data_IF_304850088463
#
_entry.id   IF_304850088463
#
_cell.length_a   1.000
_cell.length_b   1.000
_cell.length_c   1.000
_cell.angle_alpha   90.00
_cell.angle_beta   90.00
_cell.angle_gamma   90.00
#
_symmetry.space_group_name_H-M   'P 1'
#
loop_
_entity.id
_entity.type
_entity.pdbx_description
1 polymer ?
#
# COMPACT_ATOMS: atom_id res chain seq x y z
N UNK A 1 7.50 3.68 -3.39
CA UNK A 1 9.22 4.01 -3.37
C UNK A 1 9.75 3.89 -1.95
N UNK A 2 11.12 3.24 -2.52
CA UNK A 2 12.03 2.73 -0.99
C UNK A 2 13.06 3.44 -0.59
N UNK A 3 13.04 3.43 0.32
CA UNK A 3 13.85 4.28 1.14
C UNK A 3 15.01 3.39 1.96
N UNK A 4 16.32 3.60 1.79
CA UNK A 4 17.04 3.19 2.97
C UNK A 4 17.47 4.13 3.99
N UNK A 5 16.97 3.51 5.40
CA UNK A 5 17.00 4.85 6.60
C UNK A 5 18.25 3.83 7.53
N UNK A 6 18.91 4.66 7.76
CA UNK A 6 20.27 4.12 8.81
C UNK A 6 20.06 4.52 10.40
N UNK A 7 19.85 3.52 11.21
CA UNK A 7 19.34 3.38 12.12
C UNK A 7 20.06 4.11 12.80
N UNK A 8 20.20 5.09 13.89
CA UNK A 8 20.84 5.72 15.29
C UNK A 8 21.44 4.46 16.07
N UNK A 9 22.94 4.63 16.60
CA UNK A 9 22.66 3.41 17.14
C UNK A 9 24.02 3.87 18.71
N UNK A 10 24.47 3.40 19.36
CA UNK A 10 25.13 3.33 20.57
C UNK A 10 26.20 2.11 20.29
N UNK A 11 27.25 2.07 20.86
CA UNK A 11 28.16 1.24 20.36
C UNK A 11 27.96 -0.05 21.81
N UNK A 12 26.67 0.12 22.77
CA UNK A 12 26.38 -0.69 23.44
C UNK A 12 24.72 -1.11 23.90
N UNK A 13 24.21 -0.70 22.37
CA UNK A 13 22.76 -0.50 22.43
C UNK A 13 22.44 -1.60 21.96
N UNK A 14 21.29 -2.26 22.84
CA UNK A 14 20.77 -4.29 22.02
C UNK A 14 19.82 -3.56 20.66
N UNK A 15 19.78 -4.23 19.89
CA UNK A 15 18.89 -4.33 18.75
C UNK A 15 17.56 -3.62 18.62
N UNK A 16 16.81 -4.16 20.05
CA UNK A 16 15.61 -3.98 20.64
C UNK A 16 15.22 -2.92 20.33
N UNK A 17 16.11 -2.21 21.30
CA UNK A 17 15.92 -0.90 21.91
C UNK A 17 16.17 0.21 20.44
N UNK A 18 16.96 -0.06 19.66
CA UNK A 18 17.51 0.59 18.73
C UNK A 18 16.38 0.72 17.79
N UNK A 19 15.85 -0.63 17.37
CA UNK A 19 14.42 -0.38 16.86
C UNK A 19 13.18 0.27 17.28
N UNK A 20 13.01 0.59 18.61
CA UNK A 20 11.78 0.90 18.83
C UNK A 20 12.43 2.19 19.21
N UNK A 21 13.45 2.65 19.38
CA UNK A 21 14.26 3.96 19.42
C UNK A 21 13.79 4.78 18.53
N UNK A 22 14.48 4.34 17.26
CA UNK A 22 14.73 4.70 15.98
C UNK A 22 13.56 4.85 15.39
N UNK A 23 12.02 3.97 15.46
CA UNK A 23 10.83 3.77 15.20
C UNK A 23 9.91 4.97 15.79
N UNK A 24 10.32 4.85 17.04
CA UNK A 24 9.35 6.41 17.91
C UNK A 24 9.93 7.21 17.47
N UNK A 25 11.41 7.51 16.80
CA UNK A 25 11.59 9.01 16.76
C UNK A 25 11.05 9.14 15.38
N UNK A 26 10.89 8.69 14.17
CA UNK A 26 10.23 8.52 12.88
C UNK A 26 8.83 9.05 13.03
N UNK A 27 7.87 8.01 14.09
CA UNK A 27 6.47 8.13 14.68
C UNK A 27 6.56 9.77 15.21
N UNK A 28 6.87 10.14 15.82
CA UNK A 28 7.47 11.16 16.60
C UNK A 28 7.44 12.75 15.49
N UNK A 29 8.46 12.69 14.32
CA UNK A 29 8.81 13.38 13.62
C UNK A 29 7.60 13.63 12.35
N UNK A 30 6.41 12.45 12.17
CA UNK A 30 5.66 12.18 11.61
C UNK A 30 4.35 12.94 12.23
N UNK A 31 4.46 12.81 13.28
CA UNK A 31 2.92 12.97 14.17
C UNK A 31 3.27 14.97 14.28
N UNK A 32 5.09 15.53 14.37
CA UNK A 32 4.98 16.21 14.91
C UNK A 32 4.58 17.64 13.28
N UNK A 33 5.01 17.18 12.65
CA UNK A 33 4.80 17.57 10.92
C UNK A 33 2.96 17.43 10.52
N UNK A 34 2.47 16.37 10.34
CA UNK A 34 1.34 15.80 10.23
C UNK A 34 0.28 16.11 11.39
N UNK A 35 -0.04 16.41 12.31
CA UNK A 35 -1.09 16.21 12.93
C UNK A 35 -2.06 17.45 12.65
N UNK A 36 -1.41 18.35 12.17
CA UNK A 36 -2.61 19.49 11.99
C UNK A 36 -3.37 18.69 11.08
N UNK A 37 -4.34 18.58 10.47
CA UNK A 37 -5.23 18.09 9.77
C UNK A 37 -5.24 17.12 8.73
N UNK A 38 -3.79 15.72 9.40
CA UNK A 38 -3.91 14.36 8.69
C UNK A 38 -4.42 13.16 9.88
N UNK A 39 -5.09 12.63 9.72
CA UNK A 39 -5.38 10.99 10.73
C UNK A 39 -4.15 10.55 11.03
N UNK A 40 -3.19 9.82 11.68
CA UNK A 40 -2.21 9.46 11.43
C UNK A 40 -2.67 8.42 12.58
N UNK A 41 -2.17 6.93 11.93
CA UNK A 41 -2.58 5.59 12.53
C UNK A 41 -1.64 4.91 12.82
N UNK A 42 -1.08 4.12 13.65
CA UNK A 42 0.29 3.25 13.71
C UNK A 42 -0.33 2.62 15.21
N UNK A 43 0.12 1.40 15.26
CA UNK A 43 -0.04 0.02 16.07
C UNK A 43 1.45 0.41 16.82
N UNK A 44 1.49 0.34 18.45
CA UNK A 44 2.87 0.08 19.18
C UNK A 44 4.01 -0.55 18.32
N UNK A 45 5.24 -0.02 18.08
CA UNK A 45 6.19 -0.87 17.66
C UNK A 45 6.81 -1.84 18.67
N UNK A 46 6.44 -3.29 18.14
CA UNK A 46 6.76 -4.08 18.94
C UNK A 46 7.98 -4.49 18.23
N UNK A 47 8.97 -5.15 19.04
CA UNK A 47 10.20 -5.46 18.90
C UNK A 47 9.79 -7.22 18.84
N UNK A 48 10.42 -7.41 17.16
CA UNK A 48 10.57 -8.87 17.02
C UNK A 48 11.70 -9.80 17.15
N UNK A 49 11.19 -10.99 17.30
CA UNK A 49 12.65 -12.29 17.26
C UNK A 49 12.99 -12.44 15.73
N UNK A 50 12.39 -11.85 14.57
CA UNK A 50 12.63 -12.36 13.61
C UNK A 50 12.65 -11.46 12.36
N UNK A 51 12.13 -10.97 11.35
CA UNK A 51 12.05 -10.03 10.01
C UNK A 51 10.97 -9.43 10.41
N UNK A 52 11.12 -8.31 10.23
CA UNK A 52 9.91 -7.38 10.74
C UNK A 52 9.52 -6.24 9.94
N UNK A 53 8.05 -5.94 10.30
CA UNK A 53 7.19 -4.39 9.30
C UNK A 53 6.44 -3.94 10.04
N UNK A 54 6.46 -2.42 10.07
CA UNK A 54 5.86 -1.93 10.37
C UNK A 54 5.07 -0.89 9.74
N UNK A 55 3.65 -0.40 9.95
CA UNK A 55 3.27 0.48 9.19
C UNK A 55 2.15 1.63 9.76
N UNK A 56 2.48 2.43 9.27
CA UNK A 56 2.21 4.54 9.48
C UNK A 56 1.22 4.48 8.39
N UNK A 57 0.07 4.76 9.07
CA UNK A 57 -1.29 5.45 7.97
C UNK A 57 -1.28 6.48 8.24
N UNK A 58 -1.13 7.86 7.26
CA UNK A 58 -0.92 9.16 6.82
C UNK A 58 -2.39 9.14 6.11
N UNK A 59 -3.73 10.19 6.58
CA UNK A 59 -4.56 9.75 6.01
C UNK A 59 -5.90 11.66 5.74
N UNK A 60 -5.94 12.20 4.80
CA UNK A 60 -7.02 12.99 5.30
C UNK A 60 -8.67 12.76 4.55
N UNK A 61 -9.02 12.45 6.03
CA UNK A 61 -10.29 11.86 5.00
C UNK A 61 -10.18 10.30 4.42
N UNK A 62 -11.17 10.15 3.15
CA UNK A 62 -11.08 8.71 2.60
C UNK A 62 -10.66 8.82 1.40
N UNK A 63 -9.65 10.04 1.03
CA UNK A 63 -9.80 10.16 -0.28
C UNK A 63 -8.09 9.91 -0.30
N UNK A 64 -7.76 10.69 0.49
CA UNK A 64 -6.02 11.20 0.34
C UNK A 64 -5.48 10.48 2.11
N UNK A 65 -4.45 9.56 1.55
CA UNK A 65 -3.55 9.10 2.20
C UNK A 65 -2.13 8.19 1.84
N UNK A 66 -1.09 7.66 2.54
CA UNK A 66 -0.04 7.87 2.25
C UNK A 66 0.49 6.28 3.86
N UNK A 67 0.88 5.28 3.16
CA UNK A 67 1.49 4.27 3.79
C UNK A 67 2.78 4.24 4.02
N UNK A 68 3.28 4.35 4.71
CA UNK A 68 4.77 4.37 5.48
C UNK A 68 4.99 2.68 5.92
N UNK A 69 5.63 1.83 5.12
CA UNK A 69 5.95 0.83 5.87
C UNK A 69 7.07 0.74 6.29
N UNK A 70 7.66 0.77 7.54
CA UNK A 70 9.15 0.60 7.83
C UNK A 70 9.40 -1.31 7.76
N UNK A 71 10.47 -1.88 7.13
CA UNK A 71 11.01 -2.89 7.51
C UNK A 71 12.15 -3.33 7.81
N UNK A 72 12.59 -4.10 8.64
CA UNK A 72 13.69 -4.49 8.86
C UNK A 72 13.98 -5.68 9.20
N UNK A 73 14.87 -5.89 8.56
CA UNK A 73 15.70 -7.49 8.23
C UNK A 73 17.06 -7.74 9.25
N UNK A 74 17.04 -9.21 9.66
CA UNK A 74 17.75 -9.64 10.84
C UNK A 74 19.11 -9.57 9.90
N UNK A 75 19.57 -9.41 8.65
CA UNK A 75 20.71 -9.93 7.75
C UNK A 75 21.26 -8.44 7.46
N UNK A 76 20.24 -6.92 7.79
CA UNK A 76 20.45 -6.00 7.61
C UNK A 76 20.08 -5.51 8.60
N UNK A 77 20.59 -5.63 9.88
CA UNK A 77 20.30 -4.96 11.04
C UNK A 77 20.43 -3.84 11.50
N UNK A 78 21.12 -2.82 11.20
CA UNK A 78 21.61 -1.31 11.30
C UNK A 78 20.28 -0.30 10.41
N UNK A 79 19.46 -1.09 9.65
CA UNK A 79 18.74 0.05 8.14
C UNK A 79 17.39 -0.36 8.91
N UNK A 80 16.56 0.54 8.41
CA UNK A 80 15.25 0.23 8.00
C UNK A 80 14.76 0.43 6.44
N UNK A 81 14.35 -0.57 5.92
CA UNK A 81 13.77 -0.44 4.22
C UNK A 81 11.83 0.23 4.65
N UNK A 82 12.40 1.61 4.31
CA UNK A 82 11.04 2.54 4.34
C UNK A 82 10.50 2.34 3.14
N UNK A 83 8.87 1.48 2.94
CA UNK A 83 8.14 2.01 1.95
C UNK A 83 6.99 2.83 1.78
N UNK A 84 7.19 4.07 0.91
CA UNK A 84 6.02 4.58 0.85
C UNK A 84 5.01 4.57 -0.47
N UNK A 85 3.84 4.51 0.43
CA UNK A 85 3.17 4.11 -0.82
C UNK A 85 1.59 5.13 -0.59
N UNK A 86 1.09 5.21 -1.81
CA UNK A 86 -0.42 6.22 -2.03
C UNK A 86 -1.53 5.11 -1.39
N UNK A 87 -2.04 5.20 -0.61
CA UNK A 87 -3.58 4.89 0.22
C UNK A 87 -4.37 5.35 0.36
N UNK A 88 -5.59 5.33 -0.11
CA UNK A 88 -6.74 5.69 -0.60
C UNK A 88 -7.89 4.68 -0.60
N UNK A 89 -8.72 4.93 0.37
CA UNK A 89 -9.84 4.51 0.55
C UNK A 89 -11.05 4.20 -0.31
N UNK A 90 -10.98 5.20 -0.64
CA UNK A 90 -11.96 5.79 -1.95
C UNK A 90 -11.65 4.88 -3.30
N UNK A 91 -10.18 5.27 -3.01
CA UNK A 91 -9.54 4.86 -4.45
C UNK A 91 -9.51 3.44 -4.44
N UNK A 92 -9.59 2.75 -3.67
CA UNK A 92 -9.67 1.24 -3.22
C UNK A 92 -11.16 0.73 -3.65
N UNK A 93 -11.63 1.52 -3.07
CA UNK A 93 -13.37 0.97 -3.13
C UNK A 93 -13.96 0.89 -4.87
N UNK A 94 -13.28 1.84 -5.57
CA UNK A 94 -13.52 1.82 -6.71
C UNK A 94 -12.57 1.35 -7.44
N UNK A 95 -11.70 0.68 -7.19
CA UNK A 95 -10.86 -0.56 -7.92
C UNK A 95 -11.42 -1.71 -7.20
N UNK A 96 -12.14 -2.44 -6.34
CA UNK A 96 -12.23 -3.69 -6.38
C UNK A 96 -14.31 -3.57 -5.97
N UNK A 97 -14.88 -2.06 -6.16
CA UNK A 97 -16.24 -2.56 -6.51
C UNK A 97 -16.14 -2.59 -8.10
N UNK A 98 -15.22 -2.06 -9.21
CA UNK A 98 -15.40 -2.38 -9.93
C UNK A 98 -14.56 -3.70 -10.66
N UNK A 99 -13.37 -4.16 -10.62
CA UNK A 99 -12.60 -5.56 -10.65
C UNK A 99 -13.97 -6.89 -10.15
N UNK A 100 -14.05 -7.05 -8.89
CA UNK A 100 -14.53 -7.75 -8.73
C UNK A 100 -16.03 -8.20 -9.33
N UNK A 101 -16.94 -7.35 -9.71
CA UNK A 101 -18.17 -7.86 -10.78
C UNK A 101 -17.69 -8.02 -12.08
N UNK A 102 -16.34 -7.19 -12.43
CA UNK A 102 -16.24 -7.64 -14.01
C UNK A 102 -15.40 -9.03 -13.90
N UNK A 103 -14.56 -9.24 -12.65
CA UNK A 103 -14.10 -10.43 -12.96
C UNK A 103 -15.40 -12.12 -12.58
N UNK A 104 -16.14 -11.86 -12.06
CA UNK A 104 -17.16 -12.26 -11.99
C UNK A 104 -17.90 -12.99 -13.01
N UNK A 105 -18.14 -11.75 -13.84
CA UNK A 105 -18.66 -12.13 -15.04
C UNK A 105 -17.77 -12.72 -16.00
N UNK A 106 -16.82 -12.14 -16.03
CA UNK A 106 -15.47 -12.59 -17.01
C UNK A 106 -15.37 -14.26 -16.89
N UNK A 107 -15.51 -14.68 -15.36
CA UNK A 107 -15.63 -16.32 -14.28
C UNK A 107 -16.76 -16.83 -15.03
N UNK A 108 -18.18 -16.58 -14.93
CA UNK A 108 -19.44 -16.79 -15.15
C UNK A 108 -19.40 -17.28 -16.76
N UNK A 109 -18.89 -16.34 -17.53
CA UNK A 109 -18.85 -16.74 -18.79
C UNK A 109 -17.87 -17.26 -19.20
N UNK A 110 -16.57 -18.10 -18.55
CA UNK A 110 -15.65 -18.82 -19.08
C UNK A 110 -16.15 -20.13 -18.52
N UNK A 111 -17.23 -19.93 -17.23
CA UNK A 111 -17.66 -21.31 -16.72
C UNK A 111 -18.92 -21.67 -17.99
N UNK A 112 -19.30 -21.22 -18.44
CA UNK A 112 -20.92 -21.48 -19.32
C UNK A 112 -20.22 -21.38 -21.18
N UNK A 113 -19.16 -21.33 -21.54
CA UNK A 113 -18.45 -21.36 -22.61
C UNK A 113 -19.24 -20.34 -23.14
N UNK A 114 -19.27 -18.79 -22.89
CA UNK A 114 -19.87 -17.88 -23.39
C UNK A 114 -18.92 -16.84 -24.09
N UNK A 115 -18.88 -16.27 -24.82
CA UNK A 115 -18.92 -15.71 -26.05
C UNK A 115 -18.47 -14.02 -25.20
N UNK A 116 -16.73 -13.92 -25.62
CA UNK A 116 -16.40 -14.12 -26.17
C UNK A 116 -14.84 -14.89 -25.78
N UNK A 117 -15.43 -15.97 -24.56
CA UNK A 117 -14.61 -16.59 -23.64
C UNK A 117 -14.56 -18.30 -23.98
N UNK A 118 -15.34 -18.82 -25.22
CA UNK A 118 -15.25 -19.85 -25.28
C UNK A 118 -14.01 -20.49 -25.66
N UNK A 119 -13.33 -19.85 -26.26
CA UNK A 119 -11.98 -20.41 -26.44
C UNK A 119 -10.98 -20.85 -25.33
N UNK A 120 -11.22 -20.86 -23.99
CA UNK A 120 -10.91 -21.11 -23.01
C UNK A 120 -10.49 -22.74 -22.75
N UNK A 121 -9.62 -22.98 -22.76
CA UNK A 121 -9.22 -24.76 -22.20
C UNK A 121 -9.50 -24.88 -20.87
N UNK A 122 -9.67 -26.25 -20.48
CA UNK A 122 -9.23 -26.90 -19.17
C UNK A 122 -10.92 -26.69 -18.46
N UNK A 123 -11.08 -27.76 -17.28
CA UNK A 123 -12.31 -27.86 -16.59
C UNK A 123 -13.41 -26.68 -16.48
N UNK A 124 -14.08 -26.67 -16.04
CA UNK A 124 -14.92 -25.80 -15.87
C UNK A 124 -14.36 -24.42 -14.83
N UNK A 125 -13.76 -24.91 -13.73
CA UNK A 125 -13.27 -24.39 -12.84
C UNK A 125 -12.37 -23.97 -12.88
N UNK A 126 -11.05 -24.19 -14.13
CA UNK A 126 -9.91 -23.90 -14.74
C UNK A 126 -10.42 -22.56 -15.61
N UNK A 127 -11.17 -23.08 -16.43
CA UNK A 127 -12.06 -21.94 -17.49
C UNK A 127 -12.73 -20.77 -16.29
N UNK A 128 -13.24 -20.92 -15.70
CA UNK A 128 -13.58 -19.72 -14.70
C UNK A 128 -12.61 -19.03 -13.97
N UNK A 129 -11.46 -19.67 -13.29
CA UNK A 129 -10.31 -18.86 -13.39
C UNK A 129 -9.64 -17.48 -14.76
N UNK A 130 -9.52 -18.75 -15.64
CA UNK A 130 -8.90 -17.48 -16.99
C UNK A 130 -9.95 -16.63 -17.10
N UNK A 131 -11.34 -16.84 -17.29
CA UNK A 131 -12.42 -15.76 -17.34
C UNK A 131 -12.42 -15.03 -16.45
N UNK A 132 -12.09 -15.05 -15.41
CA UNK A 132 -11.96 -13.57 -14.27
C UNK A 132 -10.72 -13.39 -14.74
N UNK A 133 -9.79 -13.89 -14.84
CA UNK A 133 -8.65 -13.19 -15.11
C UNK A 133 -8.68 -11.87 -15.97
N UNK A 134 -9.19 -12.97 -17.42
CA UNK A 134 -9.60 -11.88 -18.28
C UNK A 134 -10.28 -10.52 -18.11
N UNK A 135 -11.38 -10.82 -17.31
CA UNK A 135 -12.35 -9.84 -16.88
C UNK A 135 -11.62 -8.69 -16.23
N UNK A 136 -10.48 -8.89 -15.73
CA UNK A 136 -9.54 -8.02 -15.15
C UNK A 136 -8.99 -7.21 -15.89
N UNK A 137 -8.72 -7.03 -17.30
CA UNK A 137 -8.21 -6.43 -18.26
C UNK A 137 -9.43 -5.40 -18.50
N UNK A 138 -10.55 -5.34 -18.75
CA UNK A 138 -11.05 -4.38 -18.93
C UNK A 138 -11.67 -3.63 -17.73
N UNK A 139 -12.10 -4.50 -16.75
CA UNK A 139 -12.54 -3.80 -15.42
C UNK A 139 -10.70 -2.71 -14.79
N UNK A 140 -9.18 -3.11 -15.35
CA UNK A 140 -8.35 -2.47 -14.89
C UNK A 140 -7.91 -1.32 -15.60
N UNK A 141 -9.10 -1.13 -17.04
CA UNK A 141 -9.09 0.11 -17.71
C UNK A 141 -10.00 1.05 -17.45
N UNK A 142 -11.20 0.15 -16.85
CA UNK A 142 -12.31 1.09 -16.24
C UNK A 142 -12.01 1.62 -15.45
N UNK A 143 -10.88 1.24 -13.98
CA UNK A 143 -10.48 1.95 -13.08
C UNK A 143 -9.77 2.49 -13.07
N UNK A 144 -8.33 2.77 -14.01
CA UNK A 144 -7.53 3.41 -14.02
C UNK A 144 -8.33 4.87 -15.42
N UNK A 145 -9.15 4.72 -15.90
CA UNK A 145 -9.99 6.08 -16.50
C UNK A 145 -10.80 6.54 -15.33
N UNK A 146 -11.97 5.91 -14.18
CA UNK A 146 -12.57 6.24 -13.44
C UNK A 146 -12.01 6.99 -12.43
N UNK A 147 -10.44 6.57 -11.87
CA UNK A 147 -9.65 7.03 -11.18
C UNK A 147 -8.91 8.49 -11.62
N UNK A 148 -8.73 8.34 -12.91
CA UNK A 148 -8.28 9.39 -13.67
C UNK A 148 -8.83 11.06 -13.51
N UNK A 149 -10.33 10.62 -14.05
CA UNK A 149 -11.08 11.77 -13.49
C UNK A 149 -11.86 12.06 -12.78
N UNK A 150 -12.20 11.22 -11.18
CA UNK A 150 -12.51 10.94 -10.09
C UNK A 150 -11.58 11.64 -9.03
N UNK A 151 -10.60 10.85 -8.80
CA UNK A 151 -8.97 11.38 -8.01
C UNK A 151 -8.57 12.06 -8.64
N UNK A 152 -7.90 13.03 -9.67
CA UNK A 152 -6.99 13.83 -10.50
C UNK A 152 -6.54 15.06 -9.07
N UNK A 153 -7.27 15.37 -8.78
CA UNK A 153 -7.07 16.34 -7.46
C UNK A 153 -6.37 15.66 -6.37
N UNK A 154 -6.89 14.80 -5.69
CA UNK A 154 -6.55 13.99 -4.66
C UNK A 154 -5.54 13.29 -4.95
N UNK A 155 -5.41 12.77 -5.81
CA UNK A 155 -3.79 11.86 -6.38
C UNK A 155 -2.34 13.00 -6.60
N UNK A 156 -2.63 14.53 -6.82
CA UNK A 156 -1.81 15.42 -6.41
C UNK A 156 -1.55 15.34 -5.50
N UNK A 157 -2.68 15.85 -4.52
CA UNK A 157 -2.59 16.15 -2.98
C UNK A 157 -1.86 14.62 -2.35
N UNK A 158 -2.21 13.82 -2.88
CA UNK A 158 -1.00 12.53 -2.12
C UNK A 158 0.32 12.37 -2.45
N UNK A 159 0.37 12.89 -4.02
CA UNK A 159 1.88 12.57 -4.30
C UNK A 159 2.75 14.04 -3.86
N UNK A 160 1.79 15.25 -3.30
CA UNK A 160 2.86 16.46 -2.52
C UNK A 160 3.06 15.89 -0.69
N UNK A 161 2.07 14.91 -0.23
CA UNK A 161 2.27 14.38 1.13
C UNK A 161 3.27 13.29 0.87
N UNK A 162 3.26 12.60 -0.41
CA UNK A 162 4.64 11.63 -0.04
C UNK A 162 5.88 12.73 -0.39
N UNK A 163 6.01 13.81 -0.96
CA UNK A 163 7.18 14.37 -1.26
C UNK A 163 7.30 14.80 0.38
N UNK A 164 6.27 15.43 1.11
CA UNK A 164 6.38 16.30 2.01
C UNK A 164 7.23 15.16 3.24
N UNK A 165 6.45 13.84 3.39
CA UNK A 165 6.58 12.56 4.30
C UNK A 165 8.19 12.12 4.00
N UNK A 166 8.95 11.99 2.28
CA UNK A 166 9.80 11.79 2.39
C UNK A 166 11.30 12.65 2.51
N UNK A 167 10.38 13.69 2.55
CA UNK A 167 11.52 15.49 3.08
C UNK A 167 11.48 15.21 4.86
N UNK A 168 11.04 14.68 5.33
CA UNK A 168 10.46 14.87 6.73
C UNK A 168 11.45 13.58 7.09
N UNK A 169 11.56 12.14 6.40
CA UNK A 169 12.59 11.35 6.73
C UNK A 169 13.35 10.83 6.25
N UNK A 170 14.05 12.10 5.66
CA UNK A 170 15.40 12.22 5.13
C UNK A 170 15.91 13.30 5.84
N UNK A 171 15.89 14.13 6.28
CA UNK A 171 16.02 14.80 7.67
C UNK A 171 16.30 14.42 8.60
#
# INVERSE_FOLDING_TARGET
>A
MDIIYSLEHSENSDIESIIEKNSTILINKIEQRFHNGYEIKYSEPKVPEKDWSHEIKIRKGNKIGVLIGLKWEKDTPYTFGIEITESSITGNMLTYGIIIPISLVGAYMGVNDIEPLTFLPGNRKLAAGLGGLIGLIPGGIMVYVIKSIFMKKEKKESSELIREIIEVISK
#
